data_IF_795671508120
#
_entry.id   IF_795671508120
#
_cell.length_a   1.000
_cell.length_b   1.000
_cell.length_c   1.000
_cell.angle_alpha   90.00
_cell.angle_beta   90.00
_cell.angle_gamma   90.00
#
_symmetry.space_group_name_H-M   'P 1'
#
loop_
_entity.id
_entity.type
_entity.pdbx_description
1 polymer ?
#
# COMPACT_ATOMS: atom_id res chain seq x y z
N UNK A 1 -5.48 16.31 -15.67
CA UNK A 1 -6.26 15.23 -16.34
C UNK A 1 -5.15 13.90 -16.41
N UNK A 2 -5.77 12.89 -16.11
CA UNK A 2 -5.10 11.69 -16.59
C UNK A 2 -4.44 11.66 -18.30
N UNK A 3 -3.20 11.14 -18.61
CA UNK A 3 -2.91 11.04 -19.83
C UNK A 3 -3.84 9.87 -20.80
N UNK A 4 -4.17 10.02 -21.66
CA UNK A 4 -4.95 9.04 -22.26
C UNK A 4 -4.14 7.33 -22.70
N UNK A 5 -3.36 7.38 -22.59
CA UNK A 5 -2.19 6.15 -22.41
C UNK A 5 -2.43 5.87 -20.66
N UNK A 6 -2.61 6.43 -19.86
CA UNK A 6 -2.64 5.25 -18.32
C UNK A 6 -4.32 5.25 -18.26
N UNK A 7 -5.45 5.26 -19.21
CA UNK A 7 -6.91 5.46 -18.14
C UNK A 7 -6.93 4.01 -18.21
N UNK A 8 -8.07 3.55 -17.27
CA UNK A 8 -8.24 2.18 -16.77
C UNK A 8 -6.60 1.75 -16.25
N UNK A 9 -6.02 2.23 -15.75
CA UNK A 9 -4.24 1.61 -15.53
C UNK A 9 -4.31 2.04 -13.64
N UNK A 10 -5.19 3.05 -13.28
CA UNK A 10 -5.12 3.50 -12.28
C UNK A 10 -5.97 3.33 -11.33
N UNK A 11 -5.81 2.62 -9.90
CA UNK A 11 -6.88 2.81 -8.55
C UNK A 11 -7.16 4.13 -8.82
N UNK A 12 -8.88 4.27 -8.64
CA UNK A 12 -9.11 5.68 -8.42
C UNK A 12 -9.57 5.79 -6.82
N UNK A 13 -8.90 6.32 -6.57
CA UNK A 13 -8.52 6.85 -5.23
C UNK A 13 -9.19 8.44 -4.95
N UNK A 14 -10.67 8.73 -4.54
CA UNK A 14 -11.24 9.40 -4.11
C UNK A 14 -10.67 10.56 -2.50
N UNK A 15 -10.03 9.50 -1.94
CA UNK A 15 -9.51 10.36 -0.48
C UNK A 15 -8.48 11.25 -0.64
N UNK A 16 -8.64 12.05 0.07
CA UNK A 16 -7.94 13.26 0.71
C UNK A 16 -6.36 12.83 1.67
N UNK A 17 -5.36 12.25 1.27
CA UNK A 17 -4.52 11.92 2.11
C UNK A 17 -3.84 13.51 2.82
N UNK A 18 -3.80 13.35 4.47
CA UNK A 18 -3.50 14.38 5.32
C UNK A 18 -2.04 13.87 6.22
N UNK A 19 -0.90 14.41 5.65
CA UNK A 19 0.52 14.37 6.34
C UNK A 19 0.53 15.16 7.40
N UNK A 20 1.07 14.39 8.74
CA UNK A 20 0.97 15.21 9.97
C UNK A 20 1.97 14.30 10.85
N UNK A 21 2.81 15.36 11.71
CA UNK A 21 3.76 14.92 12.66
C UNK A 21 3.32 13.88 13.49
N UNK A 22 4.02 12.69 14.15
CA UNK A 22 3.32 11.48 14.62
C UNK A 22 3.16 11.71 15.87
N UNK A 23 3.45 12.75 16.64
CA UNK A 23 2.95 13.08 17.98
C UNK A 23 1.51 14.09 17.95
N UNK A 24 1.07 14.38 16.49
CA UNK A 24 -0.20 15.04 16.41
C UNK A 24 -0.96 13.89 16.09
N UNK A 25 -0.96 13.36 15.27
CA UNK A 25 -1.94 12.18 14.71
C UNK A 25 -3.13 11.60 15.69
N UNK A 26 -2.58 11.29 16.87
CA UNK A 26 -4.08 10.90 17.63
C UNK A 26 -4.74 12.17 18.19
N UNK A 27 -4.25 12.97 18.07
CA UNK A 27 -4.93 14.29 18.70
C UNK A 27 -5.99 14.43 17.25
N UNK A 28 -5.71 14.84 16.19
CA UNK A 28 -6.26 14.88 15.05
C UNK A 28 -6.97 14.10 14.95
N UNK A 29 -7.03 13.09 14.95
CA UNK A 29 -8.25 11.96 14.53
C UNK A 29 -9.11 12.01 15.97
N UNK A 30 -8.75 12.51 17.07
CA UNK A 30 -9.71 12.63 18.09
C UNK A 30 -10.72 14.21 17.96
N UNK A 31 -9.90 14.99 17.28
CA UNK A 31 -10.84 15.99 16.80
C UNK A 31 -11.43 15.65 15.70
N UNK A 32 -11.16 15.37 14.79
CA UNK A 32 -12.08 14.98 13.75
C UNK A 32 -13.11 13.97 14.25
N UNK A 33 -12.87 13.11 14.88
CA UNK A 33 -14.15 12.39 15.65
C UNK A 33 -15.08 13.49 15.82
N UNK A 34 -14.73 14.11 17.13
CA UNK A 34 -15.14 15.09 18.19
C UNK A 34 -15.86 16.16 17.02
N UNK A 35 -15.46 16.72 16.26
CA UNK A 35 -16.08 17.92 15.62
C UNK A 35 -17.01 17.54 14.16
N UNK A 36 -16.30 16.70 13.75
CA UNK A 36 -17.54 16.17 12.62
C UNK A 36 -18.04 14.72 12.83
N UNK A 37 -18.15 14.65 13.50
CA UNK A 37 -18.69 13.09 14.09
C UNK A 37 -18.21 11.80 13.72
N UNK A 38 -18.72 10.75 14.33
CA UNK A 38 -17.82 9.42 14.34
C UNK A 38 -17.73 8.75 12.64
N UNK A 39 -18.91 9.61 11.87
CA UNK A 39 -19.46 8.67 10.96
C UNK A 39 -19.03 9.85 9.71
N UNK A 40 -18.96 10.89 9.88
CA UNK A 40 -18.74 12.31 8.57
C UNK A 40 -17.89 11.17 7.63
N UNK A 41 -17.00 10.71 7.87
CA UNK A 41 -15.69 10.46 6.40
C UNK A 41 -15.42 8.91 7.40
N UNK A 42 -14.76 8.02 6.24
CA UNK A 42 -14.43 6.84 6.06
C UNK A 42 -13.11 7.18 6.44
N UNK A 43 -12.47 7.34 7.90
CA UNK A 43 -11.11 7.49 7.67
C UNK A 43 -10.16 5.96 7.67
N UNK A 44 -8.78 6.66 7.14
CA UNK A 44 -7.91 5.10 6.91
C UNK A 44 -7.00 5.93 7.72
N UNK A 45 -6.47 5.08 8.94
CA UNK A 45 -4.96 6.18 9.89
C UNK A 45 -3.72 4.70 9.52
N UNK A 46 -2.80 5.46 9.48
CA UNK A 46 -1.65 5.14 8.81
C UNK A 46 -0.27 5.64 9.68
N UNK A 47 -0.01 4.75 10.73
CA UNK A 47 0.78 5.36 11.68
C UNK A 47 2.26 4.83 11.32
N UNK A 48 2.55 3.46 10.52
CA UNK A 48 3.66 2.85 10.53
C UNK A 48 3.98 2.00 9.22
N UNK A 49 4.67 1.78 8.56
CA UNK A 49 5.31 0.61 7.76
C UNK A 49 4.45 -0.68 7.79
N UNK A 50 4.22 -1.11 9.29
CA UNK A 50 3.90 -2.82 9.31
C UNK A 50 2.33 -2.08 8.91
N UNK A 51 1.22 -1.04 8.98
CA UNK A 51 0.17 -0.33 8.41
C UNK A 51 0.04 -0.73 7.42
N UNK A 52 0.88 0.32 6.49
CA UNK A 52 0.71 0.32 5.06
C UNK A 52 1.43 -1.02 4.52
N UNK A 53 1.63 -1.97 5.04
CA UNK A 53 1.54 -3.32 4.65
C UNK A 53 0.26 -4.55 4.54
N UNK A 54 -0.36 -3.93 5.46
CA UNK A 54 -1.62 -4.41 5.53
C UNK A 54 -2.58 -3.67 5.23
N UNK A 55 -2.59 -2.59 4.52
CA UNK A 55 -3.52 -1.74 3.67
C UNK A 55 -3.65 -2.51 2.01
N UNK A 56 -4.83 -2.62 1.75
CA UNK A 56 -4.98 -2.98 0.30
C UNK A 56 -5.31 -2.11 -0.55
N UNK A 57 -5.60 -2.17 -1.84
CA UNK A 57 -5.58 -0.89 -2.75
C UNK A 57 -6.90 -0.70 -2.25
N UNK A 58 -7.61 -1.62 -2.66
CA UNK A 58 -9.24 -1.85 -1.89
C UNK A 58 -9.75 -0.80 -0.64
N UNK A 59 -9.16 -0.81 0.21
CA UNK A 59 -8.90 0.30 1.52
C UNK A 59 -8.80 1.66 0.84
N UNK A 60 -7.48 1.73 0.21
CA UNK A 60 -7.59 3.18 -0.09
C UNK A 60 -8.40 3.54 -0.96
N UNK A 61 -8.98 2.83 -1.86
CA UNK A 61 -10.00 3.77 -2.26
C UNK A 61 -11.41 3.74 -2.10
N UNK A 62 -11.60 3.28 -0.90
CA UNK A 62 -12.69 3.16 -0.35
C UNK A 62 -12.67 4.22 1.21
N UNK A 63 -11.77 4.81 1.18
CA UNK A 63 -11.18 5.84 2.01
C UNK A 63 -11.73 6.99 1.52
N UNK A 64 -11.95 8.06 2.28
CA UNK A 64 -12.60 9.39 2.32
C UNK A 64 -11.32 10.43 2.33
N UNK A 65 -10.69 10.03 3.59
CA UNK A 65 -9.54 10.64 4.43
C UNK A 65 -8.63 9.66 4.72
N UNK A 66 -7.47 9.81 4.56
CA UNK A 66 -6.57 8.71 5.00
C UNK A 66 -5.41 9.65 5.46
N UNK A 67 -4.98 9.44 6.75
CA UNK A 67 -4.12 9.83 7.88
C UNK A 67 -3.41 9.34 7.49
N UNK A 68 -1.79 9.83 7.65
CA UNK A 68 -0.82 9.22 7.62
C UNK A 68 0.49 10.01 8.84
N UNK A 69 1.74 9.42 9.15
CA UNK A 69 2.89 10.48 9.62
C UNK A 69 3.84 10.46 8.58
N UNK A 70 4.40 11.15 8.50
CA UNK A 70 5.11 11.91 7.34
C UNK A 70 6.40 10.66 7.43
N UNK A 71 6.88 10.81 8.55
CA UNK A 71 7.69 9.43 8.82
C UNK A 71 7.65 8.38 8.46
N UNK A 72 6.39 7.45 7.95
CA UNK A 72 6.15 6.86 7.04
C UNK A 72 6.79 6.54 5.78
N UNK A 73 6.75 8.30 4.91
CA UNK A 73 7.01 8.44 3.97
C UNK A 73 9.03 8.33 3.86
N UNK A 74 9.69 8.78 4.85
CA UNK A 74 11.04 8.77 5.17
C UNK A 74 11.72 7.57 5.77
N UNK A 75 10.72 6.24 5.90
CA UNK A 75 11.48 5.24 6.92
C UNK A 75 12.01 4.77 5.42
N UNK A 76 13.20 4.04 5.51
CA UNK A 76 14.07 3.27 4.45
C UNK A 76 13.56 2.32 3.77
N UNK A 77 12.61 1.49 4.41
CA UNK A 77 12.09 -0.05 3.82
C UNK A 77 11.22 0.56 2.73
N UNK A 78 10.49 2.15 3.15
CA UNK A 78 9.10 2.72 2.48
C UNK A 78 10.34 3.42 0.67
N UNK A 79 11.42 3.86 1.30
CA UNK A 79 12.37 4.58 0.53
C UNK A 79 13.14 3.19 -0.62
N UNK A 80 12.90 1.97 0.08
CA UNK A 80 13.69 1.15 -0.77
C UNK A 80 12.65 0.49 -1.82
N UNK A 81 11.54 0.14 -1.27
CA UNK A 81 10.38 -0.27 -1.86
C UNK A 81 9.79 0.76 -2.81
N UNK A 82 9.72 2.33 -2.43
CA UNK A 82 9.69 2.84 -4.01
C UNK A 82 10.84 2.97 -4.74
N UNK A 83 11.97 2.94 -4.40
CA UNK A 83 12.73 2.89 -5.47
C UNK A 83 12.97 1.73 -6.13
N UNK A 84 12.58 0.44 -5.68
CA UNK A 84 11.93 -0.59 -6.64
C UNK A 84 10.99 -0.57 -7.67
N UNK A 85 10.24 0.24 -6.97
CA UNK A 85 8.88 1.04 -8.14
C UNK A 85 8.95 2.03 -9.02
N UNK A 86 9.81 3.15 -8.89
CA UNK A 86 10.40 3.65 -9.97
C UNK A 86 11.45 3.72 -11.12
N UNK A 87 11.44 1.93 -11.31
CA UNK A 87 12.40 1.46 -11.86
C UNK A 87 11.39 1.43 -13.62
N UNK A 88 12.02 2.86 -14.35
CA UNK A 88 11.47 3.54 -15.46
C UNK A 88 12.27 2.38 -16.60
N UNK A 89 11.54 2.13 -17.44
CA UNK A 89 12.03 1.40 -18.30
C UNK A 89 13.03 0.30 -18.69
N UNK A 90 13.52 -0.05 -17.55
CA UNK A 90 14.52 -1.48 -17.66
C UNK A 90 14.51 -2.28 -16.08
N UNK A 91 13.46 -2.69 -16.36
CA UNK A 91 13.47 -3.61 -14.92
C UNK A 91 13.02 -5.11 -15.45
N UNK A 92 14.51 -5.78 -16.37
CA UNK A 92 15.18 -7.04 -16.85
C UNK A 92 15.32 -7.31 -15.10
N UNK A 93 14.93 -7.05 -13.81
CA UNK A 93 15.36 -7.24 -12.49
C UNK A 93 14.39 -8.22 -11.77
N UNK A 94 13.53 -8.23 -12.00
CA UNK A 94 12.37 -9.08 -11.32
C UNK A 94 12.99 -10.36 -11.17
N UNK A 95 14.11 -10.86 -11.67
CA UNK A 95 14.51 -12.37 -11.64
C UNK A 95 14.26 -12.87 -10.23
N UNK A 96 14.86 -12.20 -9.13
CA UNK A 96 14.79 -13.17 -7.27
C UNK A 96 13.70 -12.93 -6.91
N UNK A 97 12.60 -12.16 -7.23
CA UNK A 97 10.99 -12.18 -6.65
C UNK A 97 10.33 -13.34 -7.45
N UNK A 98 10.78 -13.61 -8.47
CA UNK A 98 9.89 -14.50 -9.76
C UNK A 98 10.95 -15.98 -9.19
N UNK A 99 11.95 -15.61 -9.23
CA UNK A 99 12.40 -17.10 -8.87
C UNK A 99 12.23 -17.92 -7.62
N UNK A 100 11.48 -17.08 -6.19
CA UNK A 100 11.31 -17.54 -4.85
C UNK A 100 10.23 -17.72 -4.91
N UNK A 101 8.86 -17.47 -5.89
CA UNK A 101 7.46 -18.03 -5.96
C UNK A 101 7.64 -19.07 -6.97
N UNK A 102 8.55 -19.14 -8.11
CA UNK A 102 8.85 -20.38 -9.14
C UNK A 102 9.36 -21.27 -8.33
N UNK A 103 10.08 -21.43 -7.53
CA UNK A 103 10.53 -22.51 -6.90
C UNK A 103 9.73 -23.19 -5.43
N UNK A 104 8.53 -22.30 -5.19
CA UNK A 104 7.38 -22.69 -4.38
C UNK A 104 6.21 -23.36 -5.12
N UNK A 105 5.86 -22.60 -6.24
CA UNK A 105 5.55 -23.68 -7.53
C UNK A 105 5.86 -25.09 -7.50
N UNK A 106 6.97 -24.90 -7.81
CA UNK A 106 7.85 -26.41 -8.19
C UNK A 106 7.77 -27.41 -7.19
N UNK A 107 7.81 -27.02 -6.00
CA UNK A 107 7.86 -27.90 -5.09
C UNK A 107 6.44 -28.32 -4.94
N UNK A 108 5.83 -27.41 -4.81
CA UNK A 108 3.77 -28.04 -4.49
C UNK A 108 3.72 -28.85 -5.78
N UNK A 109 4.19 -28.87 -7.27
CA UNK A 109 3.68 -29.80 -8.37
C UNK A 109 4.32 -30.77 -8.21
N UNK A 110 5.63 -30.92 -7.73
CA UNK A 110 6.28 -31.90 -6.98
C UNK A 110 5.37 -33.35 -6.08
N UNK A 111 4.68 -32.08 -4.86
CA UNK A 111 4.65 -33.05 -3.73
C UNK A 111 2.98 -33.31 -4.29
N UNK A 112 2.50 -32.92 -5.54
CA UNK A 112 1.14 -33.39 -5.94
C UNK A 112 1.21 -34.65 -7.27
N UNK A 113 2.65 -34.49 -7.54
CA UNK A 113 3.05 -35.00 -8.41
C UNK A 113 2.94 -36.59 -7.49
N UNK A 114 4.21 -36.76 -6.85
CA UNK A 114 3.95 -37.49 -5.74
C UNK A 114 2.33 -38.38 -4.84
N UNK A 115 2.00 -37.55 -4.86
CA UNK A 115 0.08 -38.16 -4.22
C UNK A 115 -0.61 -38.65 -5.44
N UNK A 116 0.02 -38.66 -6.14
CA UNK A 116 -1.25 -38.95 -7.71
C UNK A 116 -0.66 -40.34 -8.07
N UNK A 117 1.02 -41.08 -7.91
CA UNK A 117 1.18 -42.45 -7.92
C UNK A 117 1.07 -43.00 -6.34
#
# INVERSE_FOLDING_TARGET
>A
AIPDADVGRFIPARGTLILLPSNLLSQWESEFRRFLGPRAFKFLVVTSISDLKRITAGDCANAEVVLSTYRVFYSPKYQERLRSLQCTRSNRFHEGSFSTARQGIERTLEEVQRATE
#
